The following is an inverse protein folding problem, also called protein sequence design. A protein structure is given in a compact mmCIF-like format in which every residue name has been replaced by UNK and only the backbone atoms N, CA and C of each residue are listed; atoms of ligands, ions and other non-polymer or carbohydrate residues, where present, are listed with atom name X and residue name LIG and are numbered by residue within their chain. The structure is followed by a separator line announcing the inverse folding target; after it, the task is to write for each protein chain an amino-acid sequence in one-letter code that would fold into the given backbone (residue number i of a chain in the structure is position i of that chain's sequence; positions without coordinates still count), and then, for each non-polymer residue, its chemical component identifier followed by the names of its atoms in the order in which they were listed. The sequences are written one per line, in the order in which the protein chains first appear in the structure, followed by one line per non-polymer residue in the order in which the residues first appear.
data_IF_153457160411
#
_entry.id   IF_153457160411
#
_cell.length_a   1.000
_cell.length_b   1.000
_cell.length_c   1.000
_cell.angle_alpha   90.00
_cell.angle_beta   90.00
_cell.angle_gamma   90.00
#
_symmetry.space_group_name_H-M   'P 1'
#
loop_
_entity.id
_entity.type
_entity.pdbx_description
1 polymer ?
#
# COMPACT_ATOMS: atom_id res chain seq x y z
N UNK A 1 -55.81 17.64 -31.44
CA UNK A 1 -55.28 16.18 -30.85
C UNK A 1 -53.69 16.80 -30.51
N UNK A 2 -53.36 16.72 -28.55
CA UNK A 2 -51.99 16.87 -28.31
C UNK A 2 -51.00 15.54 -29.33
N UNK A 3 -50.00 16.04 -29.63
CA UNK A 3 -48.98 14.92 -29.30
C UNK A 3 -48.27 14.35 -28.03
N UNK A 4 -48.09 13.05 -28.06
CA UNK A 4 -46.86 12.69 -27.23
C UNK A 4 -45.79 11.73 -27.55
N UNK A 5 -44.98 12.64 -27.61
CA UNK A 5 -43.75 11.97 -27.72
C UNK A 5 -42.97 11.38 -26.83
N UNK A 6 -42.97 9.93 -26.40
CA UNK A 6 -42.26 9.36 -25.51
C UNK A 6 -40.73 9.27 -25.33
N UNK A 7 -40.46 10.30 -24.72
CA UNK A 7 -38.80 10.35 -24.30
C UNK A 7 -38.23 9.03 -23.90
N UNK A 8 -37.64 8.28 -24.66
CA UNK A 8 -36.90 7.01 -23.92
C UNK A 8 -35.92 7.48 -22.94
N UNK A 9 -35.91 7.50 -21.62
CA UNK A 9 -34.95 7.98 -20.92
C UNK A 9 -34.22 6.46 -20.37
N UNK A 10 -33.18 6.28 -20.99
CA UNK A 10 -32.16 5.42 -20.94
C UNK A 10 -31.40 5.75 -19.43
N UNK A 11 -31.85 5.11 -18.77
CA UNK A 11 -31.14 4.89 -17.32
C UNK A 11 -29.80 4.28 -17.36
N UNK A 12 -28.54 5.04 -17.30
CA UNK A 12 -27.53 4.37 -16.98
C UNK A 12 -27.09 4.42 -15.66
N UNK A 13 -27.39 3.00 -15.34
CA UNK A 13 -27.06 1.95 -14.05
C UNK A 13 -25.55 2.69 -13.69
N UNK A 14 -25.25 3.67 -13.05
CA UNK A 14 -24.02 3.82 -12.04
C UNK A 14 -23.44 2.34 -11.44
N UNK A 15 -23.81 1.23 -11.79
CA UNK A 15 -23.55 0.05 -10.75
C UNK A 15 -21.94 0.43 -9.55
N UNK A 16 -22.34 0.27 -8.33
CA UNK A 16 -20.81 0.55 -7.47
C UNK A 16 -20.15 -0.53 -8.32
N UNK A 17 -18.73 -0.54 -8.16
CA UNK A 17 -17.99 -1.27 -8.84
C UNK A 17 -17.72 -1.74 -7.35
N UNK A 18 -17.99 -2.87 -7.39
CA UNK A 18 -17.18 -3.99 -5.77
C UNK A 18 -16.13 -4.15 -5.80
N UNK A 19 -15.51 -4.17 -4.51
CA UNK A 19 -14.25 -4.10 -4.26
C UNK A 19 -13.16 -5.25 -5.35
N UNK A 20 -14.16 -6.17 -5.05
CA UNK A 20 -13.74 -7.53 -5.84
C UNK A 20 -13.25 -7.31 -7.50
N UNK A 21 -14.07 -6.23 -8.18
CA UNK A 21 -13.82 -5.97 -9.60
C UNK A 21 -12.85 -5.25 -9.58
N UNK A 22 -12.74 -4.28 -8.48
CA UNK A 22 -11.33 -3.46 -8.45
C UNK A 22 -10.12 -4.13 -8.16
N UNK A 23 -10.62 -4.92 -7.64
CA UNK A 23 -8.99 -6.23 -7.50
C UNK A 23 -8.77 -6.74 -8.62
N UNK A 24 -9.69 -7.15 -9.39
CA UNK A 24 -9.83 -7.63 -10.40
C UNK A 24 -8.90 -7.04 -11.48
N UNK A 25 -9.66 -5.57 -11.78
CA UNK A 25 -8.58 -4.66 -12.71
C UNK A 25 -7.28 -4.32 -12.50
N UNK A 26 -7.23 -4.56 -11.13
CA UNK A 26 -5.48 -3.66 -10.90
C UNK A 26 -4.39 -5.26 -10.85
N UNK A 27 -5.45 -6.65 -11.04
CA UNK A 27 -4.54 -7.48 -10.91
C UNK A 27 -4.36 -7.96 -9.43
N UNK A 28 -4.57 -7.59 -8.62
CA UNK A 28 -4.55 -7.91 -6.90
C UNK A 28 -4.70 -9.08 -6.53
N UNK A 29 -3.62 -10.26 -6.79
CA UNK A 29 -3.26 -11.73 -6.39
C UNK A 29 -3.70 -11.66 -5.36
N UNK A 30 -4.66 -13.20 -4.86
CA UNK A 30 -5.24 -13.66 -3.37
C UNK A 30 -3.64 -13.65 -2.77
N UNK A 31 -2.64 -14.39 -3.14
CA UNK A 31 -1.37 -14.22 -2.46
C UNK A 31 -0.59 -13.18 -1.82
N UNK A 32 -0.94 -11.95 -2.56
CA UNK A 32 -0.34 -10.81 -1.96
C UNK A 32 -2.01 -9.89 -1.63
N UNK A 33 -2.69 -10.14 -1.40
CA UNK A 33 -4.37 -9.39 -0.30
C UNK A 33 -3.69 -9.45 0.85
N UNK A 34 -3.67 -8.43 1.83
CA UNK A 34 -4.01 -7.78 3.13
C UNK A 34 -4.82 -8.85 3.89
N UNK A 35 -4.34 -9.12 5.20
CA UNK A 35 -5.13 -10.10 5.86
C UNK A 35 -6.58 -9.19 6.51
N UNK A 36 -7.02 -9.93 6.95
CA UNK A 36 -8.55 -9.16 8.09
C UNK A 36 -7.84 -8.45 9.21
N UNK A 37 -8.11 -7.23 9.39
CA UNK A 37 -7.51 -6.82 10.52
C UNK A 37 -8.23 -7.45 11.90
N UNK A 38 -7.41 -7.65 12.90
CA UNK A 38 -8.09 -8.08 13.98
C UNK A 38 -7.24 -7.84 14.95
N UNK A 39 -7.56 -7.47 16.26
CA UNK A 39 -6.77 -6.49 17.31
C UNK A 39 -6.62 -7.67 18.53
N UNK A 40 -7.15 -9.08 18.39
CA UNK A 40 -6.32 -9.97 18.92
C UNK A 40 -5.45 -10.83 18.25
N UNK A 41 -5.08 -10.69 17.01
CA UNK A 41 -4.51 -11.09 16.32
C UNK A 41 -3.00 -10.93 16.47
N UNK A 42 -1.84 -11.23 16.73
CA UNK A 42 -0.36 -10.77 16.17
C UNK A 42 0.11 -10.49 14.94
N UNK A 43 -0.53 -8.97 14.10
CA UNK A 43 -0.40 -8.15 13.51
C UNK A 43 0.39 -7.13 13.49
N UNK A 44 0.93 -6.93 12.41
CA UNK A 44 1.44 -5.43 11.64
C UNK A 44 0.15 -4.79 11.16
N UNK A 45 -0.28 -3.66 11.84
CA UNK A 45 -1.18 -3.03 11.26
C UNK A 45 -0.57 -1.50 10.99
N UNK A 46 -0.70 -1.54 9.91
CA UNK A 46 -0.07 -0.35 8.96
C UNK A 46 -0.67 0.49 8.33
N UNK A 47 -1.10 1.77 8.74
CA UNK A 47 -1.97 3.20 8.05
C UNK A 47 -0.93 3.74 7.66
N UNK A 48 -1.08 3.53 6.56
CA UNK A 48 -0.89 4.80 5.13
C UNK A 48 -1.29 6.34 5.23
N UNK A 49 -0.82 7.05 5.86
CA UNK A 49 -1.10 8.45 5.29
C UNK A 49 -0.72 9.20 4.51
N UNK A 50 -1.94 10.44 3.43
CA UNK A 50 -0.75 11.33 2.98
C UNK A 50 -1.20 10.71 1.17
N UNK A 51 -2.14 9.63 1.03
CA UNK A 51 -2.32 9.58 -0.06
C UNK A 51 -3.86 10.02 -0.62
N UNK A 52 -2.90 11.00 -2.42
CA UNK A 52 -3.80 11.77 -2.66
C UNK A 52 -5.33 11.70 -3.76
N UNK A 53 -4.95 10.22 -4.08
CA UNK A 53 -6.13 10.01 -4.98
C UNK A 53 -6.07 8.59 -4.67
N UNK A 54 -7.13 7.93 -5.33
CA UNK A 54 -7.90 6.54 -5.05
C UNK A 54 -7.46 6.09 -6.09
N UNK A 55 -6.73 6.04 -6.77
CA UNK A 55 -6.68 5.46 -8.22
C UNK A 55 -4.96 4.23 -7.78
N UNK A 56 -4.94 3.33 -8.37
CA UNK A 56 -3.78 2.48 -8.40
C UNK A 56 -3.97 1.52 -7.68
N UNK A 57 -2.80 0.90 -6.85
CA UNK A 57 -2.50 0.43 -5.74
C UNK A 57 -1.45 0.87 -4.50
N UNK A 58 -2.15 0.69 -3.70
CA UNK A 58 -1.11 0.95 -2.18
C UNK A 58 -0.60 -0.65 -1.93
N UNK A 59 0.80 -0.53 -2.24
CA UNK A 59 2.17 -1.70 -1.91
C UNK A 59 2.47 -1.13 -0.10
N UNK A 60 2.25 -2.43 0.60
CA UNK A 60 3.26 -2.50 1.53
C UNK A 60 4.64 -3.89 1.84
N UNK A 61 5.52 -3.22 1.85
CA UNK A 61 6.51 -4.52 1.64
C UNK A 61 7.34 -4.86 3.56
N UNK A 62 7.23 -5.68 3.86
CA UNK A 62 7.90 -6.17 5.36
C UNK A 62 9.01 -6.89 5.13
N UNK A 63 10.33 -6.47 5.34
CA UNK A 63 11.96 -6.55 5.02
C UNK A 63 12.35 -6.60 6.56
N UNK A 64 13.04 -8.11 5.99
CA UNK A 64 13.77 -8.44 7.22
C UNK A 64 15.10 -7.81 7.84
N UNK A 65 15.18 -7.53 9.24
CA UNK A 65 16.65 -6.54 9.33
C UNK A 65 17.77 -7.33 8.60
N UNK A 66 17.88 -6.83 7.56
CA UNK A 66 19.22 -7.23 7.04
C UNK A 66 19.59 -6.20 5.83
N UNK A 67 20.37 -5.12 5.77
CA UNK A 67 20.82 -3.90 4.95
C UNK A 67 20.99 -4.16 3.84
N UNK A 68 21.87 -5.85 3.49
CA UNK A 68 21.47 -5.93 2.04
C UNK A 68 20.35 -6.33 1.35
N UNK A 69 19.88 -6.23 2.31
CA UNK A 69 18.25 -6.83 1.78
C UNK A 69 17.03 -5.99 2.03
N UNK A 70 17.22 -4.93 2.23
CA UNK A 70 16.90 -3.69 2.38
C UNK A 70 16.12 -3.10 0.94
N UNK A 71 14.57 -3.16 1.02
CA UNK A 71 14.55 -2.27 -0.48
C UNK A 71 14.98 -3.16 -1.67
N UNK A 72 15.16 -4.47 -1.19
CA UNK A 72 15.06 -5.64 -2.32
C UNK A 72 14.31 -6.66 -2.41
N UNK A 73 13.97 -7.40 -3.30
CA UNK A 73 13.10 -8.35 -3.45
C UNK A 73 13.21 -9.78 -2.36
N UNK A 74 14.91 -10.04 -2.49
CA UNK A 74 15.68 -11.08 -2.01
C UNK A 74 15.76 -10.42 -0.36
N UNK A 75 15.31 -9.23 0.51
CA UNK A 75 15.38 -9.12 1.95
C UNK A 75 13.50 -9.51 2.44
N UNK A 76 12.63 -9.12 1.69
CA UNK A 76 10.88 -9.06 1.45
C UNK A 76 10.99 -10.17 2.51
N UNK A 77 10.38 -10.25 3.43
CA UNK A 77 9.93 -11.29 4.38
C UNK A 77 8.23 -11.38 3.44
N UNK A 78 7.46 -10.48 3.42
CA UNK A 78 5.89 -10.25 2.81
C UNK A 78 5.59 -9.49 2.04
N UNK A 79 5.09 -9.28 0.79
CA UNK A 79 4.48 -7.45 0.12
C UNK A 79 2.48 -7.61 0.33
N UNK A 80 2.32 -7.12 0.43
CA UNK A 80 0.61 -6.62 0.32
C UNK A 80 0.35 -5.78 -1.02
N UNK A 81 -0.74 -6.13 -1.30
CA UNK A 81 -1.40 -5.23 -2.37
C UNK A 81 -2.59 -4.88 -2.27
N UNK A 82 -3.23 -3.49 -1.57
CA UNK A 82 -4.42 -3.80 -1.81
C UNK A 82 -4.79 -2.28 -3.09
N UNK A 83 -5.96 -2.05 -3.48
CA UNK A 83 -6.44 -0.83 -4.15
C UNK A 83 -6.58 0.06 -3.22
N UNK A 84 -6.16 1.45 -3.94
CA UNK A 84 -6.28 2.60 -2.90
C UNK A 84 -7.12 3.27 -2.63
N UNK A 85 -6.93 4.20 -1.41
CA UNK A 85 -7.67 4.83 -0.63
C UNK A 85 -7.35 6.03 -0.49
N UNK A 86 -8.30 7.54 -0.93
CA UNK A 86 -7.55 8.63 -0.69
C UNK A 86 -7.60 8.67 0.79
N UNK A 87 -6.76 9.67 1.36
CA UNK A 87 -6.54 9.91 2.95
C UNK A 87 -5.44 9.10 3.77
N UNK A 88 -6.11 8.14 4.24
CA UNK A 88 -5.70 6.78 4.83
C UNK A 88 -6.02 5.97 4.91
N UNK A 89 -5.41 5.23 4.95
CA UNK A 89 -5.53 3.48 4.63
C UNK A 89 -4.92 2.49 5.38
N UNK A 90 -5.83 1.45 6.02
CA UNK A 90 -4.74 0.89 7.44
C UNK A 90 -4.78 -0.49 6.40
N UNK A 91 -3.02 -1.06 6.01
CA UNK A 91 -3.11 -2.59 6.03
C UNK A 91 -2.66 -3.21 6.88
N UNK A 92 -3.44 -4.59 6.95
CA UNK A 92 -3.23 -5.50 7.82
C UNK A 92 -2.50 -6.39 7.57
N UNK A 93 -1.81 -7.39 8.11
CA UNK A 93 -0.53 -8.52 8.27
C UNK A 93 -0.32 -9.31 9.40
N UNK A 94 -0.71 -10.63 9.02
CA UNK A 94 -0.56 -11.60 10.53
C UNK A 94 1.15 -11.62 10.08
N UNK A 95 1.75 -11.82 11.70
CA UNK A 95 3.10 -12.20 12.20
C UNK A 95 3.51 -13.44 12.24
N UNK A 96 4.31 -14.39 11.46
CA UNK A 96 4.95 -15.61 12.06
C UNK A 96 5.84 -15.74 13.13
N UNK A 97 6.76 -14.87 13.29
CA UNK A 97 8.01 -15.05 14.42
C UNK A 97 9.00 -13.80 13.76
N UNK A 98 8.63 -12.48 13.35
CA UNK A 98 9.69 -11.39 13.02
C UNK A 98 8.78 -10.71 14.34
N UNK A 99 10.27 -9.96 14.79
CA UNK A 99 10.25 -9.31 15.82
C UNK A 99 10.94 -8.13 16.03
N UNK A 100 11.59 -8.17 14.74
CA UNK A 100 12.29 -6.56 14.67
C UNK A 100 12.59 -6.76 12.99
N UNK A 101 11.96 -5.60 12.66
CA UNK A 101 11.85 -5.50 11.16
C UNK A 101 11.27 -3.95 10.19
N UNK A 102 11.98 -3.82 9.20
CA UNK A 102 11.12 -2.68 8.66
C UNK A 102 10.29 -2.78 7.66
N UNK A 103 9.83 -1.43 7.19
CA UNK A 103 8.27 -1.49 6.36
C UNK A 103 8.62 -0.38 5.00
N UNK A 104 8.31 -0.69 4.10
CA UNK A 104 8.13 0.01 3.13
C UNK A 104 6.26 0.18 2.60
N UNK A 105 6.15 1.61 2.19
CA UNK A 105 5.46 1.34 1.57
C UNK A 105 5.24 2.43 0.47
N UNK A 106 4.47 2.19 -0.65
CA UNK A 106 4.07 2.90 -2.35
C UNK A 106 3.20 3.11 -2.67
N UNK A 107 2.68 4.08 -2.79
CA UNK A 107 1.59 4.23 -3.87
C UNK A 107 2.15 4.25 -5.69
N UNK A 108 1.53 2.92 -6.22
CA UNK A 108 1.70 2.46 -7.55
C UNK A 108 0.20 3.44 -8.24
N UNK A 109 0.42 4.91 -8.57
CA UNK A 109 -0.10 5.69 -8.97
C UNK A 109 -1.42 5.39 -10.44
N UNK A 110 -0.46 4.42 -10.88
CA UNK A 110 -0.93 4.12 -12.60
C UNK A 110 -1.46 2.80 -12.46
N UNK A 111 -1.14 1.64 -11.48
CA UNK A 111 -1.56 0.47 -11.15
C UNK A 111 -1.12 -0.28 -12.09
N UNK A 112 0.30 -0.24 -12.48
CA UNK A 112 1.34 -1.57 -13.93
C UNK A 112 1.79 -2.29 -12.49
N UNK A 113 1.41 -2.00 -11.68
CA UNK A 113 2.38 -2.95 -10.21
C UNK A 113 3.71 -3.09 -10.62
N UNK A 114 4.13 -1.95 -10.67
CA UNK A 114 5.95 -1.58 -10.71
C UNK A 114 5.74 -0.18 -9.90
N UNK A 115 6.96 -0.19 -9.09
CA UNK A 115 7.09 1.58 -8.08
C UNK A 115 8.33 2.02 -9.77
N UNK A 116 7.84 3.09 -9.81
CA UNK A 116 8.25 3.78 -11.12
C UNK A 116 9.21 4.52 -11.00
N UNK A 117 9.93 4.65 -11.91
CA UNK A 117 11.83 5.38 -10.99
C UNK A 117 12.49 6.06 -12.04
N UNK A 118 12.67 7.17 -11.42
CA UNK A 118 13.50 7.99 -11.90
C UNK A 118 14.68 7.57 -12.59
N UNK A 119 15.52 8.81 -13.55
CA UNK A 119 16.99 7.87 -14.18
C UNK A 119 18.17 6.90 -13.30
N UNK A 120 17.98 7.95 -11.39
CA UNK A 120 18.66 7.38 -10.53
C UNK A 120 18.13 6.54 -9.73
N UNK A 121 17.23 5.96 -10.09
CA UNK A 121 16.60 4.97 -9.14
C UNK A 121 15.86 5.42 -8.15
N UNK A 122 15.51 6.50 -7.58
CA UNK A 122 14.48 7.23 -6.93
C UNK A 122 13.27 6.85 -7.38
N UNK A 123 12.28 6.56 -6.36
CA UNK A 123 11.01 6.45 -6.82
C UNK A 123 10.83 8.02 -7.41
N UNK A 124 9.63 7.32 -8.84
CA UNK A 124 8.92 8.87 -8.83
C UNK A 124 7.46 8.71 -8.33
N UNK A 125 7.08 7.99 -7.82
CA UNK A 125 5.96 7.90 -7.01
C UNK A 125 5.53 7.91 -5.52
N UNK A 126 4.76 8.43 -5.07
CA UNK A 126 4.81 8.62 -3.69
C UNK A 126 5.08 7.57 -2.65
N UNK A 127 6.32 7.46 -1.81
CA UNK A 127 6.51 6.46 -0.62
C UNK A 127 6.37 6.56 0.40
N UNK A 128 6.78 5.70 1.61
CA UNK A 128 7.07 6.18 2.92
C UNK A 128 7.60 4.86 3.41
N UNK A 129 8.31 5.08 4.84
CA UNK A 129 8.99 3.91 5.26
C UNK A 129 8.64 3.76 7.10
N UNK A 130 9.04 2.81 7.30
CA UNK A 130 8.53 2.82 9.35
C UNK A 130 9.24 3.64 10.15
N UNK A 131 8.87 4.33 10.42
CA UNK A 131 9.44 5.61 11.66
C UNK A 131 9.38 6.81 10.68
N UNK A 132 9.05 6.59 9.77
CA UNK A 132 8.90 7.98 8.38
C UNK A 132 10.56 9.04 8.82
N UNK A 133 11.28 8.30 8.53
CA UNK A 133 12.53 8.97 8.79
C UNK A 133 12.98 9.93 7.61
N UNK A 134 13.90 10.48 8.26
CA UNK A 134 14.24 12.04 7.29
C UNK A 134 15.06 11.31 6.18
N UNK A 135 14.41 11.52 4.60
CA UNK A 135 15.08 11.37 3.63
C UNK A 135 16.29 12.16 3.07
N UNK A 136 17.40 11.69 3.12
CA UNK A 136 18.70 12.41 2.84
C UNK A 136 18.80 12.44 1.09
N UNK A 137 19.94 12.26 0.78
CA UNK A 137 20.33 11.86 -0.44
C UNK A 137 20.57 10.59 -0.59
N UNK A 138 19.43 9.91 -0.98
CA UNK A 138 19.60 8.57 -1.52
C UNK A 138 18.64 7.50 -0.55
N UNK A 139 18.62 5.95 -1.18
CA UNK A 139 18.22 5.62 0.30
C UNK A 139 18.67 5.31 1.61
N UNK A 140 17.76 5.48 2.26
CA UNK A 140 18.31 5.21 3.86
C UNK A 140 18.92 3.84 3.85
N UNK A 141 19.53 3.86 5.37
CA UNK A 141 19.76 2.69 5.74
C UNK A 141 18.93 2.44 6.94
N UNK A 142 18.81 1.14 6.74
CA UNK A 142 17.35 0.10 7.26
C UNK A 142 17.39 0.36 9.07
N UNK A 143 18.41 1.05 9.75
CA UNK A 143 18.16 1.08 10.78
C UNK A 143 17.30 2.16 11.51
N UNK A 144 17.15 3.18 10.44
CA UNK A 144 16.50 4.31 11.23
C UNK A 144 14.94 3.74 10.85
N UNK A 145 14.51 2.72 10.09
CA UNK A 145 13.38 2.19 9.42
C UNK A 145 12.94 1.19 10.65
N UNK A 146 13.78 0.54 11.48
CA UNK A 146 13.37 -0.58 12.87
C UNK A 146 12.21 -0.36 13.40
N UNK A 147 11.73 -1.45 13.35
CA UNK A 147 10.34 -1.47 14.57
C UNK A 147 10.63 -2.84 15.13
N UNK A 148 10.59 -2.54 16.30
CA UNK A 148 10.38 -3.79 17.40
C UNK A 148 8.78 -4.35 17.26
N UNK A 149 8.51 -5.46 17.20
CA UNK A 149 7.22 -6.30 17.14
C UNK A 149 6.69 -7.22 18.42
N UNK A 150 6.15 -6.52 19.14
CA UNK A 150 5.60 -7.42 20.17
C UNK A 150 4.52 -8.04 20.28
N UNK A 151 4.44 -9.26 21.04
CA UNK A 151 3.70 -10.74 21.04
C UNK A 151 2.19 -10.33 20.41
N UNK A 152 1.64 -8.99 20.92
CA UNK A 152 0.64 -8.30 20.26
C UNK A 152 0.17 -7.92 18.72
N UNK A 153 1.60 -7.88 18.23
CA UNK A 153 1.78 -7.06 16.78
C UNK A 153 2.80 -5.45 17.09
N UNK A 154 2.37 -4.69 16.11
CA UNK A 154 2.62 -3.17 16.26
C UNK A 154 1.15 -2.63 15.28
N UNK A 155 1.12 -1.51 16.05
CA UNK A 155 0.27 -0.75 15.24
C UNK A 155 1.24 1.10 14.89
N UNK A 156 1.39 1.03 13.60
CA UNK A 156 2.55 2.03 13.01
C UNK A 156 1.67 3.31 12.02
N UNK A 157 1.80 4.34 12.17
CA UNK A 157 1.92 5.20 11.04
C UNK A 157 2.94 5.46 9.70
N UNK A 158 2.49 5.37 8.71
CA UNK A 158 3.90 5.71 7.75
C UNK A 158 3.08 6.65 6.72
N UNK A 159 3.89 7.99 6.45
CA UNK A 159 3.60 9.07 5.55
C UNK A 159 3.53 8.62 4.46
N UNK A 160 3.09 8.78 3.49
CA UNK A 160 3.40 8.81 2.16
C UNK A 160 4.20 10.23 1.42
N UNK A 161 5.17 10.33 0.71
CA UNK A 161 6.05 11.41 0.36
C UNK A 161 6.40 11.33 -1.31
N UNK A 162 6.31 12.28 -1.93
CA UNK A 162 7.15 12.76 -2.95
C UNK A 162 8.38 12.28 -3.08
N UNK A 163 8.81 11.70 -3.55
CA UNK A 163 10.36 11.67 -3.95
C UNK A 163 10.94 13.25 -4.69
N UNK A 164 11.70 14.04 -3.42
CA UNK A 164 11.86 15.18 -4.41
C UNK A 164 12.83 14.72 -5.09
#
# INVERSE_FOLDING_TARGET
MRRLSACLFVLLALGSISGRALAEELDIRPDEAGDLCDENARQLRVTVAGIQHSEGILTVELYRNEQRGFLRKKGRLRRVREAASEGEHTVCMNLASADLVAVAVYHDEDGDRDLDQKWNKMPKEPFGLSNNPKLRLGFPPIEPSLIAIEPGGADIVIDLREAE
#
